data_IF_099329292586
#
_entry.id   IF_099329292586
#
_cell.length_a   1.000
_cell.length_b   1.000
_cell.length_c   1.000
_cell.angle_alpha   90.00
_cell.angle_beta   90.00
_cell.angle_gamma   90.00
#
_symmetry.space_group_name_H-M   'P 1'
#
loop_
_entity.id
_entity.type
_entity.pdbx_description
1 polymer ?
#
# COMPACT_ATOMS: atom_id res chain seq x y z
N UNK A 1 -4.04 1.03 8.30
CA UNK A 1 -3.64 2.23 7.22
C UNK A 1 -2.06 2.08 7.02
N UNK A 2 -1.83 1.22 6.03
CA UNK A 2 -0.60 1.61 5.08
C UNK A 2 -0.49 -0.03 4.92
N UNK A 3 -0.75 -0.46 4.25
CA UNK A 3 -0.76 -1.77 3.54
C UNK A 3 -0.02 -1.86 1.68
N UNK A 4 0.34 -0.49 1.83
CA UNK A 4 0.80 -0.30 0.76
C UNK A 4 2.38 -0.52 0.98
N UNK A 5 3.25 -1.07 2.02
CA UNK A 5 4.09 -1.62 2.57
C UNK A 5 4.23 -2.91 2.34
N UNK A 6 3.73 -3.78 1.82
CA UNK A 6 4.22 -4.93 1.28
C UNK A 6 4.52 -5.13 -0.01
N UNK A 7 3.67 -4.51 -0.67
CA UNK A 7 4.74 -4.19 -2.36
C UNK A 7 5.63 -3.42 -2.58
N UNK A 8 5.99 -2.76 -1.57
CA UNK A 8 7.11 -1.87 -1.51
C UNK A 8 8.57 -3.08 -1.16
N UNK A 9 8.44 -3.82 -0.37
CA UNK A 9 9.52 -5.07 -0.23
C UNK A 9 10.33 -5.42 -1.62
N UNK A 10 8.95 -5.86 -2.64
CA UNK A 10 9.65 -6.45 -3.75
C UNK A 10 10.24 -5.71 -4.74
N UNK A 11 10.28 -4.45 -4.40
CA UNK A 11 11.01 -3.04 -5.52
C UNK A 11 11.77 -2.73 -4.77
N UNK A 12 12.27 -3.05 -4.01
CA UNK A 12 13.73 -2.64 -3.30
C UNK A 12 14.95 -3.06 -4.27
N UNK A 13 15.22 -4.14 -5.16
CA UNK A 13 15.72 -4.73 -5.98
C UNK A 13 16.55 -4.24 -6.97
N UNK A 14 16.16 -3.11 -7.60
CA UNK A 14 16.43 -2.42 -9.12
C UNK A 14 17.05 -1.11 -8.65
N UNK A 15 18.59 -1.51 -9.37
CA UNK A 15 19.30 -0.55 -9.64
C UNK A 15 20.38 0.74 -8.76
N UNK A 16 21.55 -0.38 -8.03
CA UNK A 16 22.47 0.80 -7.52
C UNK A 16 22.77 1.99 -8.91
N UNK A 17 22.41 3.49 -8.90
CA UNK A 17 22.95 4.18 -9.39
C UNK A 17 23.34 5.46 -8.63
N UNK A 18 24.73 5.41 -8.34
CA UNK A 18 25.20 6.68 -7.26
C UNK A 18 24.48 8.13 -8.52
N UNK A 19 24.10 9.00 -7.59
CA UNK A 19 23.67 10.33 -7.84
C UNK A 19 23.19 11.23 -6.96
N UNK A 20 24.54 12.49 -7.01
CA UNK A 20 24.53 13.65 -6.19
C UNK A 20 23.90 13.78 -4.54
N UNK A 21 24.55 13.99 -4.21
CA UNK A 21 24.56 14.57 -2.56
C UNK A 21 23.69 15.79 -2.96
N UNK A 22 23.02 15.85 -1.95
CA UNK A 22 21.91 17.37 -1.09
C UNK A 22 22.45 18.45 -1.32
N UNK A 23 22.83 19.17 -1.94
CA UNK A 23 22.48 20.65 -2.01
C UNK A 23 22.29 21.38 -0.79
N UNK A 24 22.66 22.27 0.09
CA UNK A 24 22.41 23.13 1.25
C UNK A 24 21.08 23.23 0.72
N UNK A 25 20.13 22.75 1.86
CA UNK A 25 18.84 23.49 2.36
C UNK A 25 19.11 24.91 2.71
N UNK A 26 18.30 25.64 1.92
CA UNK A 26 18.18 27.34 2.39
C UNK A 26 17.39 27.83 3.40
N UNK A 27 18.54 28.64 4.56
CA UNK A 27 18.06 28.73 6.23
C UNK A 27 17.08 29.19 5.76
N UNK A 28 16.33 29.72 5.13
CA UNK A 28 14.78 30.04 4.87
C UNK A 28 13.72 29.43 4.88
N UNK A 29 13.88 28.30 3.71
CA UNK A 29 12.92 27.58 4.36
C UNK A 29 13.25 26.28 4.81
N UNK A 30 14.55 26.03 5.54
CA UNK A 30 14.45 24.93 6.89
C UNK A 30 13.87 25.85 7.84
N UNK A 31 13.90 26.92 8.18
CA UNK A 31 13.41 27.66 9.21
C UNK A 31 11.70 27.65 8.67
N UNK A 32 11.12 27.76 7.55
CA UNK A 32 9.86 27.34 7.56
C UNK A 32 9.41 26.31 7.15
N UNK A 33 10.38 25.19 6.87
CA UNK A 33 9.71 23.55 7.51
C UNK A 33 9.84 23.26 8.82
N UNK A 34 10.60 23.73 9.73
CA UNK A 34 10.30 23.60 11.35
C UNK A 34 8.89 24.33 11.47
N UNK A 35 8.49 25.19 11.25
CA UNK A 35 7.26 25.52 11.29
C UNK A 35 5.90 25.02 11.62
N UNK A 36 6.10 23.91 10.15
CA UNK A 36 4.65 23.15 9.79
C UNK A 36 4.63 22.20 10.40
N UNK A 37 3.34 21.74 10.38
CA UNK A 37 2.58 20.91 11.68
C UNK A 37 3.01 19.58 10.55
N UNK A 38 3.55 18.78 10.90
CA UNK A 38 3.81 17.24 10.69
C UNK A 38 2.52 16.38 10.61
N UNK A 39 1.46 16.90 11.17
CA UNK A 39 0.44 16.14 11.02
C UNK A 39 -0.99 16.93 10.17
N UNK A 40 -0.55 17.44 9.63
CA UNK A 40 -0.99 17.96 8.26
C UNK A 40 -0.63 17.79 7.21
N UNK A 41 1.14 17.48 7.20
CA UNK A 41 1.79 17.34 5.58
C UNK A 41 1.67 15.67 5.51
N UNK A 42 1.92 14.70 6.65
CA UNK A 42 1.63 13.58 6.88
C UNK A 42 0.58 12.84 6.63
N UNK A 43 -0.71 13.94 6.74
CA UNK A 43 -2.13 13.81 6.59
C UNK A 43 -2.40 13.50 4.96
N UNK A 44 -1.90 14.68 4.65
CA UNK A 44 -1.88 15.07 2.96
C UNK A 44 -1.13 14.15 2.33
N UNK A 45 -0.42 14.03 2.51
CA UNK A 45 0.42 12.84 1.43
C UNK A 45 0.29 11.63 1.98
N UNK A 46 -0.75 11.61 2.77
CA UNK A 46 -1.85 10.03 2.77
C UNK A 46 -2.82 10.12 2.01
N UNK A 47 -3.52 11.23 2.05
CA UNK A 47 -4.89 11.35 0.80
C UNK A 47 -4.23 11.51 -0.28
N UNK A 48 -3.36 12.11 -0.52
CA UNK A 48 -3.01 11.82 -1.58
C UNK A 48 -2.46 10.54 -2.47
N UNK A 49 -1.96 9.87 -1.65
CA UNK A 49 -1.54 8.59 -2.19
C UNK A 49 -2.52 7.81 -2.24
N UNK A 50 -3.68 8.28 -1.17
CA UNK A 50 -4.69 7.30 -1.07
C UNK A 50 -5.61 7.69 -2.77
N UNK A 51 -5.76 8.75 -2.72
CA UNK A 51 -6.72 9.51 -4.22
C UNK A 51 -6.09 8.51 -5.52
N UNK A 52 -5.02 8.61 -5.46
CA UNK A 52 -3.85 8.01 -6.89
C UNK A 52 -3.90 6.47 -6.73
N UNK A 53 -3.94 5.89 -5.32
CA UNK A 53 -4.27 4.22 -5.72
C UNK A 53 -5.97 4.02 -5.87
N UNK A 54 -6.29 5.05 -5.56
CA UNK A 54 -8.19 4.56 -6.01
C UNK A 54 -8.27 5.05 -7.42
N UNK A 55 -7.91 6.23 -8.01
CA UNK A 55 -7.92 6.46 -9.53
C UNK A 55 -7.26 5.64 -10.02
N UNK A 56 -6.16 5.14 -9.56
CA UNK A 56 -5.17 4.02 -10.29
C UNK A 56 -5.96 2.50 -10.56
N UNK A 57 -6.54 2.18 -9.34
CA UNK A 57 -7.42 1.09 -9.47
C UNK A 57 -8.78 0.73 -9.92
N UNK A 58 -9.44 1.87 -9.85
CA UNK A 58 -11.13 2.00 -10.90
C UNK A 58 -10.76 1.84 -12.56
N UNK A 59 -9.47 2.75 -12.58
CA UNK A 59 -9.34 2.11 -14.16
C UNK A 59 -8.96 0.97 -14.81
N UNK A 60 -8.75 -0.02 -13.85
CA UNK A 60 -8.55 -1.39 -14.15
C UNK A 60 -10.30 -2.36 -13.36
N UNK A 61 -11.03 -1.47 -13.10
CA UNK A 61 -12.24 -2.07 -12.82
C UNK A 61 -12.23 -2.54 -11.59
N UNK A 62 -11.15 -2.40 -10.55
CA UNK A 62 -10.90 -2.83 -9.20
C UNK A 62 -11.03 -1.70 -8.37
N UNK A 63 -11.47 -2.11 -6.66
CA UNK A 63 -11.39 -1.74 -5.67
C UNK A 63 -10.27 -1.82 -4.90
N UNK A 64 -9.97 -1.40 -3.60
CA UNK A 64 -8.92 -1.86 -2.69
C UNK A 64 -8.84 -3.05 -2.22
N UNK A 65 -10.07 -3.46 -1.84
CA UNK A 65 -10.52 -4.72 -0.89
C UNK A 65 -9.84 -6.20 -1.76
N UNK A 66 -10.62 -5.60 -3.59
CA UNK A 66 -9.95 -6.37 -4.28
C UNK A 66 -8.83 -7.04 -5.11
N UNK A 67 -8.39 -5.63 -5.11
CA UNK A 67 -6.73 -5.95 -5.62
C UNK A 67 -6.27 -6.00 -4.52
N UNK A 68 -6.21 -6.30 -2.93
CA UNK A 68 -5.62 -6.73 -1.82
C UNK A 68 -5.78 -8.79 -1.78
N UNK A 69 -7.20 -8.90 -2.35
CA UNK A 69 -7.78 -10.30 -1.89
C UNK A 69 -7.08 -11.24 -2.84
N UNK A 70 -6.80 -9.95 -4.12
CA UNK A 70 -6.17 -10.86 -5.45
C UNK A 70 -4.61 -10.71 -5.16
N UNK A 71 -3.76 -10.08 -4.53
CA UNK A 71 -2.75 -9.96 -4.32
C UNK A 71 -2.12 -11.40 -3.07
N UNK A 72 -3.24 -11.42 -2.44
CA UNK A 72 -3.15 -12.48 -1.11
C UNK A 72 -3.26 -13.33 -1.88
N UNK A 73 -4.16 -14.05 -2.65
CA UNK A 73 -4.29 -15.27 -3.47
C UNK A 73 -3.33 -15.85 -4.33
N UNK A 74 -2.47 -14.50 -4.70
CA UNK A 74 -1.51 -14.55 -5.61
C UNK A 74 -0.01 -15.27 -5.13
N UNK A 75 0.10 -14.85 -3.82
CA UNK A 75 1.37 -15.10 -3.15
C UNK A 75 1.25 -16.48 -2.75
N UNK A 76 0.20 -17.12 -2.60
CA UNK A 76 -0.63 -18.82 -2.07
C UNK A 76 -0.13 -19.38 -3.16
N UNK A 77 -0.41 -20.69 -2.87
CA UNK A 77 0.15 -22.36 -3.77
C UNK A 77 -1.69 -22.97 -3.15
N UNK A 78 -1.92 -22.44 -2.19
CA UNK A 78 -3.01 -23.60 -1.40
C UNK A 78 -4.43 -22.54 -0.74
N UNK A 79 -5.49 -23.10 -1.24
CA UNK A 79 -6.50 -22.95 -1.38
C UNK A 79 -7.07 -22.54 0.52
N UNK A 80 -7.78 -21.21 0.48
CA UNK A 80 -8.21 -20.54 1.60
C UNK A 80 -9.54 -20.23 1.71
N UNK A 81 -9.71 -20.21 3.05
CA UNK A 81 -11.13 -19.73 3.35
C UNK A 81 -11.71 -18.24 3.21
N UNK A 82 -12.53 -17.68 3.17
CA UNK A 82 -13.17 -16.27 3.37
C UNK A 82 -12.61 -15.81 4.44
N UNK A 83 -12.92 -16.50 5.64
CA UNK A 83 -12.47 -15.97 6.95
C UNK A 83 -11.39 -15.92 7.14
N UNK A 84 -9.85 -16.78 6.36
CA UNK A 84 -8.44 -16.84 6.56
C UNK A 84 -8.57 -15.08 5.73
N UNK A 85 -8.65 -14.49 4.49
CA UNK A 85 -9.09 -13.74 3.54
C UNK A 85 -9.36 -12.54 4.79
N UNK A 86 -10.38 -12.43 5.35
CA UNK A 86 -10.88 -11.25 6.37
C UNK A 86 -9.96 -11.55 7.28
N UNK A 87 -9.22 -12.45 8.16
CA UNK A 87 -8.43 -12.44 9.46
C UNK A 87 -7.17 -11.95 8.86
N UNK A 88 -6.47 -12.16 7.67
CA UNK A 88 -5.20 -11.55 7.25
C UNK A 88 -5.46 -9.89 7.16
N UNK A 89 -6.42 -9.78 6.46
CA UNK A 89 -6.41 -7.92 6.78
C UNK A 89 -7.09 -7.59 7.41
N UNK A 90 -7.52 -8.07 8.90
CA UNK A 90 -7.74 -7.91 10.26
C UNK A 90 -6.41 -7.13 10.91
N UNK A 91 -5.59 -8.11 11.16
CA UNK A 91 -4.24 -8.08 11.55
C UNK A 91 -3.70 -6.93 10.98
N UNK A 92 -3.69 -6.48 9.84
CA UNK A 92 -3.02 -5.47 9.54
C UNK A 92 -3.50 -3.93 9.42
N UNK A 93 -4.88 -3.93 10.10
CA UNK A 93 -5.51 -2.81 10.94
C UNK A 93 -6.39 -2.13 9.82
N UNK A 94 -6.49 -2.93 8.66
CA UNK A 94 -7.17 -2.91 7.78
C UNK A 94 -8.63 -3.38 7.77
N UNK A 95 -9.43 -3.72 8.17
CA UNK A 95 -10.92 -3.74 8.37
C UNK A 95 -11.92 -3.15 7.28
N UNK A 96 -11.70 -3.19 6.00
CA UNK A 96 -12.55 -2.69 5.41
C UNK A 96 -14.17 -3.03 5.55
N UNK A 97 -15.11 -2.29 5.64
CA UNK A 97 -16.60 -3.33 5.99
C UNK A 97 -16.95 -3.98 4.38
N UNK A 98 -16.43 -3.20 3.13
CA UNK A 98 -16.34 -3.88 1.77
C UNK A 98 -15.15 -4.92 1.39
N UNK A 99 -14.89 -5.42 2.75
CA UNK A 99 -13.35 -6.42 2.16
C UNK A 99 -14.62 -7.81 1.81
N UNK A 100 -15.44 -8.01 2.39
CA UNK A 100 -16.45 -9.06 2.53
C UNK A 100 -16.44 -9.04 1.43
N UNK A 101 -18.05 -8.34 0.97
CA UNK A 101 -18.64 -8.21 -0.22
C UNK A 101 -17.86 -8.05 -1.45
N UNK A 102 -16.56 -7.58 -1.29
CA UNK A 102 -15.51 -7.65 -2.61
C UNK A 102 -14.86 -8.68 -2.82
N UNK A 103 -14.68 -9.44 -1.61
CA UNK A 103 -14.11 -10.67 -1.90
C UNK A 103 -15.23 -11.90 -2.87
N UNK A 104 -16.26 -11.55 -2.44
CA UNK A 104 -17.64 -12.32 -2.96
C UNK A 104 -17.85 -11.71 -4.56
N UNK A 105 -17.81 -10.60 -4.96
CA UNK A 105 -17.46 -10.16 -5.77
C UNK A 105 -16.77 -10.21 -6.91
N UNK A 106 -15.88 -10.45 -6.32
CA UNK A 106 -14.67 -11.36 -7.32
C UNK A 106 -14.92 -12.81 -7.85
N UNK A 107 -15.11 -13.86 -7.04
CA UNK A 107 -15.67 -14.72 -7.16
C UNK A 107 -17.13 -14.58 -8.25
N UNK A 108 -17.76 -13.59 -7.82
CA UNK A 108 -19.08 -13.90 -9.23
C UNK A 108 -18.21 -13.46 -10.19
N UNK A 109 -17.08 -12.50 -10.52
CA UNK A 109 -16.74 -12.18 -11.57
C UNK A 109 -15.76 -13.60 -12.50
N UNK A 110 -15.77 -14.30 -11.47
CA UNK A 110 -14.59 -15.06 -11.87
C UNK A 110 -13.01 -14.99 -12.08
N UNK A 111 -12.71 -13.58 -11.23
CA UNK A 111 -11.45 -13.89 -10.86
C UNK A 111 -10.85 -14.27 -10.03
N UNK A 112 -11.62 -15.02 -9.03
CA UNK A 112 -11.52 -16.14 -7.86
C UNK A 112 -12.21 -17.44 -8.24
N UNK A 113 -12.06 -18.55 -7.84
CA UNK A 113 -12.67 -19.64 -7.60
C UNK A 113 -13.24 -20.19 -6.55
N UNK A 114 -14.13 -20.76 -6.26
CA UNK A 114 -14.53 -21.10 -4.68
C UNK A 114 -15.22 -22.88 -5.15
N UNK A 115 -14.40 -23.46 -4.27
CA UNK A 115 -14.37 -24.68 -4.40
C UNK A 115 -15.06 -25.20 -3.18
N UNK A 116 -16.41 -25.28 -2.63
CA UNK A 116 -16.32 -25.60 -1.48
C UNK A 116 -16.42 -24.77 -0.31
N UNK A 117 -16.42 -23.69 -0.58
CA UNK A 117 -15.42 -22.35 0.85
C UNK A 117 -14.15 -22.17 0.26
N UNK A 118 -13.25 -23.15 -0.80
CA UNK A 118 -11.93 -23.04 -0.84
C UNK A 118 -11.38 -22.00 -1.94
N UNK A 119 -11.03 -20.58 -1.79
CA UNK A 119 -10.81 -19.71 -2.67
C UNK A 119 -9.43 -19.74 -3.34
N UNK A 120 -9.18 -19.59 -4.94
CA UNK A 120 -8.29 -19.61 -5.26
C UNK A 120 -7.68 -18.75 -6.24
N UNK A 121 -7.06 -17.94 -6.81
CA UNK A 121 -6.66 -17.53 -7.59
C UNK A 121 -6.92 -17.99 -8.98
N UNK A 122 -8.13 -17.47 -9.89
CA UNK A 122 -8.33 -17.77 -11.21
C UNK A 122 -6.72 -17.35 -12.68
N UNK A 123 -6.67 -18.04 -13.56
CA UNK A 123 -5.85 -17.59 -14.65
C UNK A 123 -6.31 -16.33 -14.93
N UNK A 124 -7.67 -15.99 -15.49
CA UNK A 124 -8.14 -14.30 -15.38
C UNK A 124 -7.92 -13.52 -13.95
N UNK A 125 -8.24 -14.15 -12.73
CA UNK A 125 -7.91 -13.29 -11.78
C UNK A 125 -6.12 -13.31 -11.74
N UNK A 126 -5.07 -13.76 -12.15
CA UNK A 126 -3.48 -13.77 -12.35
C UNK A 126 -3.65 -12.68 -13.46
N UNK A 127 -4.18 -12.56 -14.47
CA UNK A 127 -3.80 -12.01 -15.62
C UNK A 127 -4.92 -10.64 -15.66
N UNK A 128 -5.37 -10.37 -14.67
CA UNK A 128 -5.99 -8.81 -14.11
C UNK A 128 -4.99 -8.12 -13.45
N UNK A 129 -4.27 -8.72 -12.37
CA UNK A 129 -3.19 -8.47 -11.99
C UNK A 129 -1.75 -8.03 -12.38
N UNK A 130 -1.39 -8.54 -13.35
CA UNK A 130 -0.59 -8.65 -14.47
C UNK A 130 -0.90 -7.09 -15.30
N UNK A 131 -2.27 -7.08 -15.68
CA UNK A 131 -2.72 -5.66 -16.47
C UNK A 131 -2.43 -4.53 -15.38
N UNK A 132 -2.91 -4.68 -14.36
CA UNK A 132 -2.93 -3.21 -13.49
C UNK A 132 -1.75 -3.30 -12.76
N UNK A 133 -0.87 -4.02 -12.80
CA UNK A 133 0.72 -3.93 -11.70
C UNK A 133 1.14 -2.61 -12.54
N UNK A 134 1.81 -2.39 -14.09
CA UNK A 134 2.06 -1.49 -14.65
C UNK A 134 1.81 -0.20 -14.07
N UNK A 135 0.56 0.12 -13.91
CA UNK A 135 0.11 1.38 -13.65
C UNK A 135 -0.30 1.51 -12.51
N UNK A 136 -0.30 0.26 -11.48
CA UNK A 136 0.34 0.92 -9.90
C UNK A 136 1.97 1.08 -10.02
N UNK A 137 2.70 0.57 -10.28
CA UNK A 137 3.75 1.23 -10.09
C UNK A 137 4.51 2.21 -11.04
N UNK A 138 3.44 2.87 -11.58
CA UNK A 138 4.15 3.87 -12.39
C UNK A 138 3.47 5.29 -11.57
N UNK A 139 2.11 4.91 -11.15
CA UNK A 139 1.03 5.99 -9.67
C UNK A 139 2.33 5.94 -8.87
N UNK A 140 2.83 4.96 -8.59
CA UNK A 140 4.40 5.05 -7.30
C UNK A 140 5.32 5.69 -7.49
N UNK A 141 5.82 5.53 -8.46
CA UNK A 141 6.84 6.03 -9.41
C UNK A 141 6.16 7.80 -9.03
N UNK A 142 5.70 8.07 -9.90
CA UNK A 142 4.81 9.30 -10.02
C UNK A 142 4.79 10.36 -8.63
N UNK A 143 4.66 9.40 -7.88
CA UNK A 143 3.94 9.93 -6.09
C UNK A 143 5.74 10.18 -5.35
N UNK A 144 6.67 9.08 -5.99
CA UNK A 144 8.21 9.55 -5.43
C UNK A 144 8.99 10.37 -6.44
N UNK A 145 8.09 10.93 -7.12
CA UNK A 145 9.05 11.79 -8.37
C UNK A 145 9.56 13.35 -7.85
N UNK A 146 10.95 13.17 -7.92
CA UNK A 146 12.13 14.30 -7.08
C UNK A 146 12.07 13.63 -5.96
N UNK A 147 11.69 12.71 -4.82
CA UNK A 147 12.05 11.85 -3.89
C UNK A 147 13.61 11.31 -4.05
N UNK A 148 14.77 11.02 -3.33
CA UNK A 148 15.68 10.13 -3.50
C UNK A 148 15.22 8.97 -2.32
N UNK A 149 16.15 8.13 -2.77
CA UNK A 149 15.11 6.41 -1.71
C UNK A 149 15.74 7.17 -0.36
N UNK A 150 17.27 7.45 0.32
CA UNK A 150 17.52 8.16 1.54
C UNK A 150 16.56 8.49 2.07
N UNK A 151 16.47 9.62 1.52
CA UNK A 151 15.25 10.85 2.09
C UNK A 151 13.91 10.03 2.32
N UNK A 152 12.73 9.07 1.35
CA UNK A 152 11.75 8.79 1.17
C UNK A 152 12.11 7.90 2.70
N UNK A 153 13.38 7.07 2.80
CA UNK A 153 13.20 5.69 3.84
C UNK A 153 13.76 6.37 5.01
N UNK A 154 13.96 7.96 5.35
CA UNK A 154 14.26 8.69 6.51
C UNK A 154 12.84 9.17 7.11
N UNK A 155 12.21 9.35 5.70
CA UNK A 155 10.78 10.10 5.96
C UNK A 155 10.15 8.77 6.87
N UNK A 156 9.73 7.92 6.40
CA UNK A 156 9.02 6.82 6.66
C UNK A 156 9.68 6.31 8.03
N UNK A 157 10.72 6.05 7.93
CA UNK A 157 11.00 5.70 9.80
C UNK A 157 10.84 6.68 10.60
N UNK A 158 11.10 8.38 10.60
CA UNK A 158 10.72 9.20 11.39
C UNK A 158 9.41 8.96 11.40
N UNK A 159 8.14 8.80 10.73
CA UNK A 159 6.80 9.01 11.09
C UNK A 159 6.53 7.60 11.94
N UNK A 160 7.29 6.56 11.71
CA UNK A 160 7.38 5.11 12.50
C UNK A 160 7.31 5.18 13.73
N UNK A 161 8.44 6.13 13.87
CA UNK A 161 9.25 6.31 15.72
C UNK A 161 8.31 7.08 16.15
N UNK A 162 7.64 8.38 15.32
CA UNK A 162 6.65 9.08 16.25
C UNK A 162 5.06 8.32 16.21
N UNK A 163 4.79 7.43 15.64
CA UNK A 163 3.32 6.86 15.81
C UNK A 163 3.86 5.96 16.87
N UNK A 164 5.23 4.74 17.26
CA UNK A 164 5.75 4.18 18.27
C UNK A 164 5.52 4.62 19.71
N UNK A 165 5.74 6.13 19.45
CA UNK A 165 6.18 6.69 20.92
C UNK A 165 5.08 7.14 21.60
N UNK A 166 3.57 7.28 20.46
CA UNK A 166 2.57 7.44 20.93
C UNK A 166 1.96 6.66 20.91
N UNK A 167 1.77 5.03 20.76
CA UNK A 167 1.38 3.92 20.87
C UNK A 167 1.94 2.98 21.79
N UNK A 168 3.18 2.75 21.79
CA UNK A 168 3.78 2.10 22.78
C UNK A 168 3.84 2.96 24.62
N UNK A 169 4.18 4.14 24.54
CA UNK A 169 3.75 4.57 25.90
C UNK A 169 1.85 4.47 26.24
N UNK A 170 1.11 3.99 25.51
CA UNK A 170 0.36 3.22 25.78
C UNK A 170 -0.06 2.19 26.61
N UNK A 171 1.22 1.53 26.80
CA UNK A 171 0.82 0.38 27.72
C UNK A 171 1.45 -0.19 28.89
N UNK A 172 1.65 1.47 29.52
CA UNK A 172 1.68 1.87 30.94
C UNK A 172 0.88 2.73 31.36
N UNK A 173 -0.10 2.68 32.24
CA UNK A 173 -1.44 2.82 32.76
C UNK A 173 -1.44 1.68 33.72
#
# INVERSE_FOLDING_TARGET
MFYFCSVLHTIVDLNGGSGNSVGQVDDDAAEWLRDQSVGYWAGEAGRSADALAHATLERHGLTRPQWRTLNLLAERTDAVTLDVVLDHHRHHGDLDEALRPDTLCLVATGLIDDTDGALTLTPAGRARLDETWPDVRAGLAQFRSGVCDTDYITTIRTLRTMIDNVTDGRRTV
#
